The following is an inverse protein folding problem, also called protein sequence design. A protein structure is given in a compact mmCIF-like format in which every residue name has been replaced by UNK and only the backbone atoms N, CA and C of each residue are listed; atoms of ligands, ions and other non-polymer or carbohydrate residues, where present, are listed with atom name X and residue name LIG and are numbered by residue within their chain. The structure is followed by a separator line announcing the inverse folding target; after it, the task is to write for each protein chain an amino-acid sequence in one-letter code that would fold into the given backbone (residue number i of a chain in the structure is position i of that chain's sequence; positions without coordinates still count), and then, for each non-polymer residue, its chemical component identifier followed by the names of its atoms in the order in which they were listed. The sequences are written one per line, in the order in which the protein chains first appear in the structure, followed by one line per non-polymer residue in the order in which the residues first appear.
data_IF_996145909423
#
_entry.id   IF_996145909423
#
_cell.length_a   1.000
_cell.length_b   1.000
_cell.length_c   1.000
_cell.angle_alpha   90.00
_cell.angle_beta   90.00
_cell.angle_gamma   90.00
#
_symmetry.space_group_name_H-M   'P 1'
#
loop_
_entity.id
_entity.type
_entity.pdbx_description
1 polymer ?
#
# COMPACT_ATOMS: atom_id res chain seq x y z
N UNK A 1 -8.96 0.92 -13.23
CA UNK A 1 -8.72 1.55 -11.73
C UNK A 1 -7.72 2.24 -12.58
N UNK A 2 -7.11 3.26 -11.74
CA UNK A 2 -6.10 4.69 -12.70
C UNK A 2 -5.60 4.96 -11.06
N UNK A 3 -3.79 4.92 -12.19
CA UNK A 3 -3.00 5.45 -10.66
C UNK A 3 -3.17 7.34 -10.50
N UNK A 4 -3.35 7.87 -9.45
CA UNK A 4 -2.82 7.06 -8.42
C UNK A 4 -4.03 6.60 -7.36
N UNK A 5 -4.05 5.06 -6.75
CA UNK A 5 -4.95 4.83 -5.66
C UNK A 5 -5.86 6.21 -5.23
N UNK A 6 -6.91 6.07 -4.75
CA UNK A 6 -7.71 7.44 -3.58
C UNK A 6 -7.63 7.06 -2.62
N UNK A 7 -7.98 8.25 -1.56
CA UNK A 7 -8.57 7.48 -0.40
C UNK A 7 -9.92 6.74 -0.25
N UNK A 8 -10.88 7.24 -1.17
CA UNK A 8 -12.11 5.91 -1.16
C UNK A 8 -11.77 4.65 -1.46
N UNK A 9 -10.55 4.72 -2.80
CA UNK A 9 -10.23 2.95 -3.09
C UNK A 9 -9.45 2.67 -1.60
N UNK A 10 -9.18 3.29 -0.53
CA UNK A 10 -8.32 2.87 0.45
C UNK A 10 -9.45 2.03 1.54
N UNK A 11 -10.52 3.05 1.80
CA UNK A 11 -11.71 2.87 2.40
C UNK A 11 -12.32 1.43 1.91
N UNK A 12 -12.60 1.53 1.17
CA UNK A 12 -13.13 0.15 0.45
C UNK A 12 -12.35 -0.78 0.58
N UNK A 13 -11.42 -0.62 0.63
CA UNK A 13 -9.89 -1.75 0.30
C UNK A 13 -10.29 -1.97 2.21
N UNK A 14 -10.43 -1.41 3.13
CA UNK A 14 -10.32 -1.93 4.40
C UNK A 14 -11.66 -2.11 4.91
N UNK A 15 -12.59 -1.92 4.37
CA UNK A 15 -14.05 -2.09 4.39
C UNK A 15 -14.45 -1.11 5.47
N UNK A 16 -14.16 0.34 5.22
CA UNK A 16 -14.46 1.46 6.22
C UNK A 16 -15.38 2.18 5.50
N UNK A 17 -16.89 2.54 6.10
CA UNK A 17 -17.78 3.17 4.90
C UNK A 17 -17.36 4.65 4.78
N UNK A 18 -17.67 5.52 3.65
CA UNK A 18 -17.21 6.85 3.06
C UNK A 18 -17.50 7.35 3.70
N UNK A 19 -18.84 7.54 4.91
CA UNK A 19 -18.91 8.50 5.65
C UNK A 19 -18.14 7.88 6.94
N UNK A 20 -17.65 7.35 7.26
CA UNK A 20 -17.08 7.70 7.90
C UNK A 20 -15.62 7.76 8.15
N UNK A 21 -15.49 9.60 8.48
CA UNK A 21 -14.20 10.63 8.26
C UNK A 21 -13.51 10.59 9.85
N UNK A 22 -13.49 9.70 10.23
CA UNK A 22 -12.80 10.21 11.76
C UNK A 22 -10.90 9.87 11.65
N UNK A 23 -10.75 8.71 10.53
CA UNK A 23 -9.24 8.48 10.73
C UNK A 23 -9.01 9.13 9.11
N UNK A 24 -9.68 9.90 8.91
CA UNK A 24 -9.45 10.45 6.84
C UNK A 24 -7.86 10.29 6.56
N UNK A 25 -7.44 11.66 7.92
CA UNK A 25 -6.95 12.61 7.38
C UNK A 25 -5.45 11.56 7.67
N UNK A 26 -5.28 10.45 8.94
CA UNK A 26 -4.25 9.74 8.57
C UNK A 26 -4.30 8.42 7.66
N UNK A 27 -5.30 8.05 7.43
CA UNK A 27 -5.15 6.87 6.22
C UNK A 27 -4.64 7.84 4.83
N UNK A 28 -4.80 8.77 4.98
CA UNK A 28 -4.74 9.68 3.77
C UNK A 28 -3.16 9.96 3.69
N UNK A 29 -2.74 9.85 4.89
CA UNK A 29 -0.97 10.36 5.25
C UNK A 29 -0.75 8.65 4.56
N UNK A 30 -1.14 7.37 5.35
CA UNK A 30 -0.58 6.36 5.25
C UNK A 30 -0.48 5.92 3.62
N UNK A 31 -1.10 7.01 2.42
CA UNK A 31 -1.96 6.14 1.15
C UNK A 31 -0.48 7.29 0.66
N UNK A 32 -0.23 8.17 1.20
CA UNK A 32 0.23 9.20 0.68
C UNK A 32 2.26 8.76 0.30
N UNK A 33 2.23 8.11 2.15
CA UNK A 33 3.49 7.57 1.84
C UNK A 33 3.60 6.24 1.09
N UNK A 34 2.56 5.51 0.88
CA UNK A 34 2.97 4.45 0.24
C UNK A 34 2.87 5.03 -1.10
N UNK A 35 2.36 5.31 -1.97
CA UNK A 35 1.87 5.94 -3.13
C UNK A 35 3.82 6.68 -3.62
N UNK A 36 4.35 7.35 -2.59
CA UNK A 36 5.90 7.91 -2.82
C UNK A 36 7.03 6.89 -2.82
N UNK A 37 6.36 5.86 -1.52
CA UNK A 37 7.62 4.72 -1.76
C UNK A 37 7.57 3.62 -2.75
N UNK A 38 6.30 3.57 -3.36
CA UNK A 38 6.47 2.27 -4.48
C UNK A 38 6.82 3.65 -5.67
N UNK A 39 6.40 4.72 -6.00
CA UNK A 39 7.42 5.57 -7.12
C UNK A 39 8.58 5.78 -6.93
N UNK A 40 9.10 5.69 -5.57
CA UNK A 40 10.93 5.37 -5.51
C UNK A 40 11.24 4.10 -6.39
N UNK A 41 10.40 3.11 -5.80
CA UNK A 41 11.00 1.83 -5.28
C UNK A 41 11.01 0.80 -7.01
N UNK A 42 9.68 1.70 -7.41
CA UNK A 42 9.70 0.71 -8.89
C UNK A 42 9.39 1.83 -9.87
N UNK A 43 10.50 2.57 -10.37
CA UNK A 43 10.69 3.65 -11.14
C UNK A 43 10.54 3.47 -12.59
N UNK A 44 10.23 2.24 -13.35
CA UNK A 44 10.24 1.93 -14.22
C UNK A 44 8.60 1.78 -15.08
N UNK A 45 7.33 2.13 -14.28
CA UNK A 45 6.74 2.77 -14.69
C UNK A 45 6.14 4.12 -14.75
N UNK A 46 5.16 4.33 -15.74
CA UNK A 46 4.59 5.75 -16.31
C UNK A 46 3.71 6.15 -15.30
N UNK A 47 4.10 6.96 -13.62
CA UNK A 47 3.17 7.62 -12.55
C UNK A 47 2.84 8.89 -13.37
N UNK A 48 3.31 9.04 -14.22
CA UNK A 48 2.47 10.56 -14.68
C UNK A 48 1.69 10.43 -15.56
N UNK A 49 1.35 9.58 -16.05
CA UNK A 49 0.36 9.03 -17.15
C UNK A 49 0.94 10.51 -17.95
N UNK A 50 1.95 10.33 -18.21
CA UNK A 50 2.75 11.31 -19.50
C UNK A 50 2.60 10.67 -21.28
N UNK A 51 1.78 10.61 -21.69
CA UNK A 51 1.77 9.96 -23.28
C UNK A 51 3.08 10.09 -24.26
N UNK A 52 3.83 10.94 -23.88
CA UNK A 52 5.07 10.71 -24.28
C UNK A 52 6.39 9.28 -23.70
N UNK A 53 6.05 9.21 -22.85
CA UNK A 53 7.09 7.85 -22.83
C UNK A 53 6.72 6.67 -22.90
N UNK A 54 8.00 5.93 -22.99
CA UNK A 54 7.45 4.46 -23.33
C UNK A 54 7.15 3.51 -22.09
N UNK A 55 7.25 4.47 -21.06
CA UNK A 55 7.08 3.29 -19.71
C UNK A 55 5.60 2.69 -19.61
N UNK A 56 5.75 1.46 -18.95
CA UNK A 56 4.58 0.73 -19.44
C UNK A 56 3.86 1.72 -18.03
N UNK A 57 2.15 1.87 -17.92
CA UNK A 57 1.54 2.27 -17.29
C UNK A 57 1.76 1.13 -15.68
N UNK A 58 1.28 2.02 -14.87
CA UNK A 58 0.75 1.10 -13.47
C UNK A 58 0.09 0.20 -13.21
N UNK A 59 0.12 -1.21 -12.94
CA UNK A 59 -0.84 -2.46 -13.22
C UNK A 59 -1.23 -2.25 -12.05
N UNK A 60 -2.99 -3.19 -11.88
CA UNK A 60 -3.34 -3.63 -11.20
C UNK A 60 -2.93 -4.15 -10.10
N UNK A 61 -1.56 -4.96 -9.85
CA UNK A 61 -1.42 -5.73 -8.78
C UNK A 61 -0.42 -4.44 -7.88
N UNK A 62 0.04 -3.76 -8.77
CA UNK A 62 0.86 -2.62 -7.95
C UNK A 62 0.52 -1.60 -7.49
N UNK A 63 -1.44 -0.86 -7.92
CA UNK A 63 -2.45 -0.99 -7.27
C UNK A 63 -2.78 -0.81 -5.77
N UNK A 64 -3.40 -2.25 -6.34
CA UNK A 64 -3.72 -3.24 -4.93
C UNK A 64 -2.75 -3.52 -4.03
N UNK A 65 -1.29 -3.72 -4.13
CA UNK A 65 -0.39 -4.21 -3.16
C UNK A 65 -0.42 -2.64 -2.92
N UNK A 66 -0.63 -1.35 -3.07
CA UNK A 66 0.10 0.15 -3.01
C UNK A 66 -1.18 0.22 -1.67
N UNK A 67 -2.63 0.10 -1.82
CA UNK A 67 -3.56 -0.08 -1.07
C UNK A 67 -3.37 -1.10 0.30
N UNK A 68 -3.25 -2.22 -0.31
CA UNK A 68 -2.59 -3.13 1.12
C UNK A 68 -1.13 -2.38 1.97
N UNK A 69 -0.56 -2.08 1.44
CA UNK A 69 0.90 -1.88 2.07
C UNK A 69 -0.04 -0.62 2.95
N UNK A 70 -0.49 0.81 2.62
CA UNK A 70 -1.24 1.33 3.13
C UNK A 70 -1.81 1.36 4.31
N UNK A 71 -2.60 0.08 4.18
CA UNK A 71 -3.51 -0.27 5.45
C UNK A 71 -3.01 -0.67 6.59
N UNK A 72 -1.81 -2.10 6.08
CA UNK A 72 -1.23 -2.52 7.01
C UNK A 72 -0.55 -1.41 7.81
N UNK A 73 0.43 -0.28 7.49
CA UNK A 73 1.27 0.64 7.77
C UNK A 73 -0.02 1.17 8.72
N UNK A 74 -1.27 1.83 8.66
CA UNK A 74 -1.92 2.02 9.18
C UNK A 74 -2.41 1.70 10.48
N UNK A 75 -2.02 0.40 10.15
CA UNK A 75 -3.11 -0.94 10.90
C UNK A 75 -1.55 -0.70 12.17
N UNK A 76 -0.59 -0.97 11.65
CA UNK A 76 0.91 -1.05 12.59
C UNK A 76 1.03 -0.07 13.56
N UNK A 77 0.67 1.33 12.65
CA UNK A 77 1.23 2.55 13.81
C UNK A 77 0.65 2.67 15.08
N UNK A 78 -0.81 2.32 15.63
CA UNK A 78 -0.95 1.71 16.91
C UNK A 78 -0.06 0.30 17.78
N UNK A 79 0.59 -0.08 17.14
CA UNK A 79 1.56 -1.19 17.87
C UNK A 79 2.94 -1.49 17.76
N UNK A 80 3.91 -0.77 18.32
CA UNK A 80 5.42 -0.55 17.94
C UNK A 80 6.27 -2.00 18.00
N UNK A 81 5.41 -3.02 19.00
CA UNK A 81 5.95 -4.21 18.69
C UNK A 81 5.26 -4.92 17.80
N UNK A 82 4.33 -4.65 17.25
CA UNK A 82 3.50 -5.42 16.73
C UNK A 82 1.96 -6.07 17.02
N UNK A 83 2.13 -6.33 18.10
CA UNK A 83 1.04 -6.66 18.55
C UNK A 83 -0.29 -5.72 18.64
N UNK A 84 -1.48 -6.30 18.36
CA UNK A 84 -2.71 -5.85 18.10
C UNK A 84 -3.46 -6.73 18.95
N UNK A 85 -4.16 -5.82 20.02
CA UNK A 85 -5.33 -6.64 21.04
C UNK A 85 -6.52 -6.86 20.46
N UNK A 86 -6.83 -8.44 20.17
CA UNK A 86 -7.95 -8.80 19.63
C UNK A 86 -9.28 -8.89 20.80
N UNK A 87 -9.06 -8.03 21.76
CA UNK A 87 -10.19 -8.23 22.94
C UNK A 87 -10.07 -9.86 23.65
N UNK A 88 -11.22 -10.17 23.96
CA UNK A 88 -10.75 -11.74 24.71
C UNK A 88 -10.16 -12.58 24.01
N UNK A 89 -9.56 -12.59 22.84
CA UNK A 89 -8.46 -13.10 22.03
C UNK A 89 -7.39 -13.46 22.33
N UNK A 90 -6.89 -12.46 23.26
CA UNK A 90 -5.46 -11.91 23.35
C UNK A 90 -4.79 -11.13 22.28
N UNK A 91 -3.66 -11.31 21.97
CA UNK A 91 -2.78 -10.53 21.44
C UNK A 91 -2.65 -11.12 20.33
N UNK A 92 -2.34 -10.46 18.24
CA UNK A 92 -1.97 -11.32 17.19
C UNK A 92 -1.36 -10.24 16.80
N UNK A 93 0.62 -10.80 16.14
CA UNK A 93 1.20 -10.12 16.34
C UNK A 93 1.41 -10.04 14.66
N UNK A 94 1.00 -8.65 14.17
CA UNK A 94 1.60 -8.02 12.71
C UNK A 94 2.72 -8.72 12.41
N UNK A 95 3.09 -9.31 11.41
CA UNK A 95 4.68 -9.31 10.82
C UNK A 95 5.04 -7.97 10.10
N UNK A 96 6.27 -7.78 10.58
CA UNK A 96 7.11 -6.45 9.96
C UNK A 96 6.90 -6.96 8.30
N UNK A 97 7.01 -7.55 7.30
CA UNK A 97 6.75 -8.04 6.38
C UNK A 97 5.72 -8.83 5.47
N UNK A 98 5.14 -8.51 5.06
CA UNK A 98 3.85 -9.22 4.02
C UNK A 98 4.41 -9.99 2.51
N UNK A 99 4.47 -11.30 2.64
CA UNK A 99 4.52 -11.68 1.55
C UNK A 99 4.07 -11.82 0.52
N UNK A 100 2.64 -11.47 0.47
CA UNK A 100 2.19 -11.00 -0.62
C UNK A 100 1.80 -10.15 -1.17
N UNK A 101 2.05 -8.73 -0.03
CA UNK A 101 1.59 -7.67 -0.77
C UNK A 101 3.17 -7.04 -1.25
N UNK A 102 4.48 -7.97 -0.96
CA UNK A 102 5.25 -7.76 -1.61
C UNK A 102 5.71 -8.57 -2.75
N UNK A 103 4.69 -9.45 -2.98
CA UNK A 103 4.74 -10.30 -4.38
C UNK A 103 3.87 -9.10 -5.27
N UNK A 104 2.65 -8.71 -5.04
CA UNK A 104 1.83 -7.79 -5.53
C UNK A 104 2.70 -6.59 -5.94
N UNK A 105 3.49 -6.10 -5.06
CA UNK A 105 4.35 -4.86 -5.26
C UNK A 105 5.84 -5.17 -6.46
N UNK A 106 6.35 -6.15 -6.95
CA UNK A 106 7.69 -7.16 -6.79
C UNK A 106 8.56 -6.52 -6.25
N UNK A 107 8.97 -5.95 -4.93
CA UNK A 107 9.97 -5.51 -3.79
C UNK A 107 10.18 -6.59 -3.58
N UNK A 108 11.03 -6.45 -2.62
CA UNK A 108 12.25 -6.95 -1.68
C UNK A 108 12.52 -8.62 -2.22
N UNK A 109 12.16 -9.60 -1.69
CA UNK A 109 12.65 -11.05 -2.78
C UNK A 109 12.03 -11.15 -4.22
N UNK A 110 10.84 -10.94 -3.71
CA UNK A 110 9.84 -10.58 -5.30
C UNK A 110 10.65 -9.57 -6.73
N UNK A 111 11.75 -8.87 -6.24
CA UNK A 111 11.68 -7.97 -7.39
C UNK A 111 12.66 -9.00 -8.53
N UNK A 112 12.53 -8.82 -9.51
CA UNK A 112 13.32 -9.56 -10.95
C UNK A 112 14.88 -9.04 -10.58
N UNK A 113 15.41 -9.85 -11.31
CA UNK A 113 17.04 -9.56 -11.52
C UNK A 113 16.57 -8.01 -12.47
N UNK A 114 18.01 -7.14 -11.38
CA UNK A 114 18.51 -6.24 -12.01
C UNK A 114 19.54 -6.16 -13.00
N UNK A 115 19.16 -5.68 -13.94
CA UNK A 115 20.54 -5.97 -15.37
C UNK A 115 21.28 -4.83 -15.25
N UNK A 116 22.44 -4.48 -14.58
CA UNK A 116 23.01 -3.49 -14.55
C UNK A 116 23.48 -2.76 -16.25
#
# INVERSE_FOLDING_TARGET
MTWPPTLDDLKADLKIPESDTRDDAVLAQQLAAAIAFIQRVRPEFNYAADPLTELPEPTADLELGTLRLAGRWFTRRRSPDALVAMGELGSARIPAFDPDIERLLGIGRFRGPVFA
#
